data_IF_906670901836
#
_entry.id   IF_906670901836
#
_cell.length_a   1.000
_cell.length_b   1.000
_cell.length_c   1.000
_cell.angle_alpha   90.00
_cell.angle_beta   90.00
_cell.angle_gamma   90.00
#
_symmetry.space_group_name_H-M   'P 1'
#
loop_
_entity.id
_entity.type
_entity.pdbx_description
1 polymer ?
#
# COMPACT_ATOMS: atom_id res chain seq x y z
N UNK A 1 1.38 -9.90 -35.84
CA UNK A 1 2.33 -9.16 -37.08
C UNK A 1 2.04 -7.41 -36.19
N UNK A 2 0.86 -7.29 -36.46
CA UNK A 2 -0.03 -6.30 -35.96
C UNK A 2 0.43 -5.68 -34.29
N UNK A 3 0.36 -6.85 -33.26
CA UNK A 3 0.27 -6.57 -31.95
C UNK A 3 1.79 -6.49 -31.78
N UNK A 4 3.37 -6.94 -32.31
CA UNK A 4 3.84 -7.15 -32.21
C UNK A 4 4.87 -5.77 -33.06
N UNK A 5 3.98 -5.26 -33.85
CA UNK A 5 4.53 -3.61 -34.84
C UNK A 5 3.90 -2.35 -33.59
N UNK A 6 2.46 -2.77 -32.79
CA UNK A 6 2.36 -2.12 -31.44
C UNK A 6 2.93 -1.71 -30.91
N UNK A 7 3.63 -2.90 -30.19
CA UNK A 7 5.02 -3.02 -28.95
C UNK A 7 5.99 -2.61 -29.03
N UNK A 8 6.50 -2.33 -30.48
CA UNK A 8 7.77 -1.39 -30.70
C UNK A 8 7.31 0.08 -31.53
N UNK A 9 6.73 0.26 -31.22
CA UNK A 9 5.95 1.73 -31.47
C UNK A 9 6.29 2.40 -30.08
N UNK A 10 7.17 3.15 -29.81
CA UNK A 10 7.66 4.17 -29.10
C UNK A 10 7.04 5.69 -29.12
N UNK A 11 6.30 6.33 -28.70
CA UNK A 11 5.56 7.38 -28.98
C UNK A 11 6.68 8.50 -28.07
N UNK A 12 7.64 9.32 -28.39
CA UNK A 12 7.88 10.28 -27.25
C UNK A 12 7.27 11.46 -27.17
N UNK A 13 6.21 11.57 -27.43
CA UNK A 13 5.30 12.21 -26.80
C UNK A 13 3.93 11.99 -25.82
N UNK A 14 4.60 10.42 -26.03
CA UNK A 14 3.17 9.74 -24.60
C UNK A 14 4.08 10.04 -23.53
N UNK A 15 3.16 10.66 -22.52
CA UNK A 15 3.79 11.11 -21.20
C UNK A 15 4.06 9.79 -20.76
N UNK A 16 4.75 9.44 -19.80
CA UNK A 16 5.58 8.41 -18.92
C UNK A 16 4.11 8.08 -18.00
N UNK A 17 3.15 7.31 -17.70
CA UNK A 17 2.22 6.90 -17.30
C UNK A 17 2.88 6.31 -15.56
N UNK A 18 2.86 7.40 -14.04
CA UNK A 18 3.26 6.54 -13.13
C UNK A 18 2.01 6.56 -11.95
N UNK A 19 2.04 5.20 -11.68
CA UNK A 19 1.62 4.60 -10.83
C UNK A 19 1.24 5.04 -9.50
N UNK A 20 1.15 5.79 -8.43
CA UNK A 20 0.91 6.31 -7.40
C UNK A 20 0.37 5.34 -6.29
N UNK A 21 1.96 5.23 -5.46
CA UNK A 21 0.98 4.27 -3.97
C UNK A 21 -0.20 4.98 -3.69
N UNK A 22 0.28 6.43 -3.29
CA UNK A 22 -1.06 7.22 -2.35
C UNK A 22 -2.26 7.86 -3.18
N UNK A 23 -1.86 6.99 -4.33
CA UNK A 23 -3.50 7.86 -5.47
C UNK A 23 -4.68 6.89 -5.37
N UNK A 24 -5.93 7.19 -4.80
CA UNK A 24 -7.27 5.33 -5.13
C UNK A 24 -8.39 6.28 -6.28
N UNK A 25 -8.73 5.73 -6.94
CA UNK A 25 -9.87 6.15 -7.48
C UNK A 25 -11.28 5.83 -7.09
N UNK A 26 -12.08 6.33 -7.05
CA UNK A 26 -13.48 5.69 -7.15
C UNK A 26 -14.22 6.25 -7.90
N UNK A 27 -15.85 5.60 -7.85
CA UNK A 27 -16.88 6.21 -8.73
C UNK A 27 -17.19 7.81 -8.93
N UNK A 28 -16.78 8.85 -7.53
CA UNK A 28 -16.99 9.83 -7.67
C UNK A 28 -15.94 10.71 -7.69
N UNK A 29 -14.31 10.15 -8.08
CA UNK A 29 -13.52 11.12 -7.68
C UNK A 29 -12.06 9.94 -7.51
N UNK A 30 -11.09 11.25 -6.66
CA UNK A 30 -9.96 10.61 -6.67
C UNK A 30 -9.17 11.19 -5.03
N UNK A 31 -8.86 10.07 -4.35
CA UNK A 31 -8.42 10.54 -3.43
C UNK A 31 -7.01 10.08 -3.54
N UNK A 32 -6.14 11.31 -3.13
CA UNK A 32 -4.79 11.87 -2.91
C UNK A 32 -4.19 11.86 -1.76
N UNK A 33 -3.90 10.47 -1.45
CA UNK A 33 -3.41 10.29 0.12
C UNK A 33 -2.26 11.00 1.23
N UNK A 34 -1.31 11.85 -0.20
CA UNK A 34 -0.35 12.47 0.74
C UNK A 34 0.19 13.51 -0.49
N UNK A 35 -0.24 15.05 -0.40
CA UNK A 35 -0.29 16.46 -1.46
C UNK A 35 0.51 17.22 -0.03
N UNK A 36 1.56 17.66 -0.50
CA UNK A 36 2.18 18.71 -0.17
C UNK A 36 1.62 20.19 -0.36
N UNK A 37 1.38 20.40 1.00
CA UNK A 37 1.04 22.06 1.11
C UNK A 37 1.53 22.80 1.83
N UNK A 38 2.27 23.40 0.73
CA UNK A 38 3.30 24.96 0.69
C UNK A 38 3.30 25.85 1.79
N UNK A 39 1.30 26.34 1.79
CA UNK A 39 1.47 27.57 2.77
C UNK A 39 1.44 26.53 4.30
N UNK A 40 0.81 25.51 4.51
CA UNK A 40 1.47 24.99 5.89
C UNK A 40 2.53 24.32 6.25
N UNK A 41 3.43 24.02 5.37
CA UNK A 41 4.61 22.90 5.63
C UNK A 41 4.46 21.67 6.18
N UNK A 42 2.77 21.25 5.47
CA UNK A 42 2.67 19.77 5.84
C UNK A 42 2.42 18.94 4.82
N UNK A 43 1.78 17.59 4.69
CA UNK A 43 1.53 16.70 3.81
C UNK A 43 -0.14 16.82 4.53
N UNK A 44 -1.47 16.94 3.70
CA UNK A 44 -2.88 16.35 3.63
C UNK A 44 -3.05 15.25 2.52
N UNK A 45 -4.18 14.92 3.18
CA UNK A 45 -4.80 13.98 2.28
C UNK A 45 -5.66 14.81 1.66
N UNK A 46 -6.30 14.55 0.71
CA UNK A 46 -6.99 15.35 -0.23
C UNK A 46 -8.54 14.27 -0.86
N UNK A 47 -9.83 14.70 -1.35
CA UNK A 47 -10.81 13.68 -1.80
C UNK A 47 -10.95 14.90 -3.37
N UNK A 48 -10.78 14.96 -4.54
CA UNK A 48 -10.89 15.49 -5.71
C UNK A 48 -11.96 14.83 -6.55
N UNK A 49 -13.00 16.06 -6.18
CA UNK A 49 -14.33 15.16 -7.31
C UNK A 49 -14.38 15.10 -8.73
N UNK A 50 -14.56 14.28 -9.44
CA UNK A 50 -14.20 14.39 -11.36
C UNK A 50 -14.98 15.87 -11.63
N UNK A 51 -16.11 16.40 -10.80
CA UNK A 51 -17.11 17.22 -10.69
C UNK A 51 -15.90 18.70 -10.99
N UNK A 52 -15.00 18.42 -10.24
CA UNK A 52 -14.61 19.39 -9.68
C UNK A 52 -13.61 20.41 -9.89
N UNK A 53 -13.48 21.52 -10.76
CA UNK A 53 -12.09 22.32 -11.58
C UNK A 53 -10.49 21.68 -10.87
N UNK A 54 -10.71 21.84 -9.42
CA UNK A 54 -9.09 21.15 -8.94
C UNK A 54 -8.50 20.05 -9.21
N UNK A 55 -9.60 18.96 -9.49
CA UNK A 55 -9.47 17.52 -10.21
C UNK A 55 -8.64 18.11 -11.47
N UNK A 56 -9.40 19.06 -12.25
CA UNK A 56 -8.60 18.90 -13.59
C UNK A 56 -7.10 19.99 -13.86
N UNK A 57 -6.52 20.19 -12.44
CA UNK A 57 -5.76 20.85 -12.55
C UNK A 57 -3.98 19.54 -12.29
N UNK A 58 -4.78 18.38 -11.50
CA UNK A 58 -3.89 16.98 -11.39
C UNK A 58 -3.05 16.70 -12.46
N UNK A 59 -1.95 16.17 -11.95
CA UNK A 59 -0.99 15.58 -13.13
C UNK A 59 -1.77 14.76 -13.91
N UNK A 60 -1.97 14.84 -14.99
CA UNK A 60 -3.09 13.26 -16.09
C UNK A 60 -1.75 12.40 -16.30
N UNK A 61 -0.48 12.66 -15.46
CA UNK A 61 0.59 11.80 -15.89
C UNK A 61 -0.06 10.40 -14.88
N UNK A 62 -0.33 10.83 -14.00
CA UNK A 62 -0.68 9.93 -12.51
C UNK A 62 -2.09 9.36 -12.62
N UNK A 63 -1.45 8.04 -12.32
CA UNK A 63 -2.35 6.70 -11.88
C UNK A 63 -2.98 6.38 -10.63
N UNK A 64 -3.97 5.95 -10.45
CA UNK A 64 -3.84 5.78 -8.77
C UNK A 64 -3.94 4.05 -8.95
N UNK A 65 -3.32 3.53 -8.00
CA UNK A 65 -2.88 2.39 -7.36
C UNK A 65 -3.87 1.22 -7.20
N UNK A 66 -5.17 1.88 -7.05
CA UNK A 66 -6.43 1.18 -7.09
C UNK A 66 -7.31 2.13 -7.58
N UNK A 67 -8.66 1.22 -8.13
CA UNK A 67 -10.14 1.88 -8.52
C UNK A 67 -11.14 0.90 -7.64
N UNK A 68 -11.35 1.48 -6.51
CA UNK A 68 -12.86 1.22 -5.88
C UNK A 68 -14.23 1.56 -6.87
N UNK A 69 -14.86 0.18 -7.10
CA UNK A 69 -16.41 0.50 -7.79
C UNK A 69 -17.42 0.71 -6.89
N UNK A 70 -16.91 1.89 -6.23
CA UNK A 70 -17.72 2.43 -4.87
C UNK A 70 -17.50 3.98 -5.07
N UNK A 71 -18.68 4.54 -4.56
CA UNK A 71 -18.46 5.85 -4.00
C UNK A 71 -17.53 6.41 -2.59
N UNK A 72 -16.77 7.43 -3.03
CA UNK A 72 -16.31 8.07 -1.57
C UNK A 72 -16.98 9.11 -0.91
N UNK A 73 -16.92 8.72 0.24
CA UNK A 73 -17.18 9.77 1.31
C UNK A 73 -16.49 10.58 1.79
N UNK A 74 -16.72 11.67 2.14
CA UNK A 74 -15.52 12.89 2.29
C UNK A 74 -16.36 12.63 3.48
N UNK A 75 -14.98 13.08 4.55
CA UNK A 75 -15.02 12.73 5.79
C UNK A 75 -14.36 13.78 6.36
N UNK A 76 -13.56 14.91 5.20
CA UNK A 76 -12.81 15.98 5.70
C UNK A 76 -13.28 16.51 6.46
N UNK A 77 -14.71 16.95 7.19
CA UNK A 77 -15.40 17.40 8.29
C UNK A 77 -15.39 17.13 9.15
N UNK A 78 -14.59 15.90 9.70
CA UNK A 78 -14.74 15.18 11.14
C UNK A 78 -12.60 15.63 11.56
N UNK A 79 -13.02 15.96 12.41
CA UNK A 79 -12.12 16.82 13.61
C UNK A 79 -11.04 15.30 13.64
N UNK A 80 -11.46 14.22 14.41
CA UNK A 80 -11.00 12.84 14.72
C UNK A 80 -11.28 11.84 13.86
N UNK A 81 -10.34 11.51 13.29
CA UNK A 81 -10.21 10.03 12.04
C UNK A 81 -10.82 8.76 13.06
N UNK A 82 -11.11 8.75 15.14
CA UNK A 82 -12.06 7.64 15.19
C UNK A 82 -13.29 7.72 15.47
N UNK A 83 -13.78 9.23 14.65
CA UNK A 83 -15.33 9.15 14.56
C UNK A 83 -16.02 9.04 13.19
N UNK A 84 -14.75 8.70 12.05
CA UNK A 84 -14.93 8.50 11.39
C UNK A 84 -15.85 6.87 11.19
N UNK A 85 -17.08 6.24 10.60
CA UNK A 85 -18.10 5.60 11.17
C UNK A 85 -17.48 4.41 10.07
N UNK A 86 -16.64 3.46 10.78
CA UNK A 86 -16.16 1.76 10.01
C UNK A 86 -16.46 0.93 10.94
N UNK A 87 -18.59 0.58 10.75
CA UNK A 87 -18.96 -0.21 10.95
C UNK A 87 -18.75 -1.75 11.10
N UNK A 88 -18.87 -2.01 10.28
CA UNK A 88 -17.95 -3.22 9.69
C UNK A 88 -16.37 -3.55 10.07
N UNK A 89 -15.67 -2.92 10.00
CA UNK A 89 -14.72 -2.95 10.49
C UNK A 89 -14.02 -3.04 11.97
N UNK A 90 -15.20 -1.69 12.84
CA UNK A 90 -15.15 -2.08 14.75
C UNK A 90 -15.74 -3.20 14.40
N UNK A 91 -17.02 -3.71 13.95
CA UNK A 91 -17.63 -4.98 14.79
C UNK A 91 -16.67 -6.27 14.82
N UNK A 92 -15.81 -6.08 13.47
CA UNK A 92 -15.08 -7.23 13.60
C UNK A 92 -13.48 -6.94 14.86
N UNK A 93 -12.86 -5.78 14.97
CA UNK A 93 -12.29 -6.14 16.16
C UNK A 93 -12.74 -6.00 17.49
N UNK A 94 -14.09 -5.04 17.61
CA UNK A 94 -14.84 -5.65 18.91
C UNK A 94 -15.29 -7.08 19.23
N UNK A 95 -15.29 -7.63 18.46
CA UNK A 95 -16.38 -9.35 18.28
C UNK A 95 -14.65 -10.11 19.19
N UNK A 96 -13.36 -9.47 18.47
CA UNK A 96 -12.31 -9.91 19.21
C UNK A 96 -11.95 -9.78 20.60
N UNK A 97 -12.71 -8.87 21.31
CA UNK A 97 -12.48 -7.94 22.79
C UNK A 97 -11.46 -7.21 22.93
N UNK A 98 -10.90 -6.47 22.49
CA UNK A 98 -9.74 -6.06 22.17
C UNK A 98 -10.47 -4.22 22.73
N UNK A 99 -9.40 -4.00 24.12
CA UNK A 99 -9.83 -2.48 24.24
C UNK A 99 -9.47 -1.68 22.90
N UNK A 100 -9.98 -0.18 23.51
CA UNK A 100 -9.98 0.42 22.18
C UNK A 100 -8.84 1.08 22.15
N UNK A 101 -7.14 1.28 22.71
CA UNK A 101 -6.41 1.32 22.30
C UNK A 101 -5.87 0.53 21.36
N UNK A 102 -6.06 -0.83 21.35
CA UNK A 102 -5.21 -2.10 20.52
C UNK A 102 -6.41 -1.85 19.61
N UNK A 103 -7.59 -1.43 19.23
CA UNK A 103 -8.99 -1.22 17.87
C UNK A 103 -7.83 -0.10 17.25
N UNK A 104 -7.67 1.05 17.87
CA UNK A 104 -6.70 2.16 17.25
C UNK A 104 -5.51 2.05 16.77
N UNK A 105 -4.61 1.14 17.53
CA UNK A 105 -3.60 0.50 16.63
C UNK A 105 -3.75 -0.06 15.33
N UNK A 106 -4.72 -1.06 14.97
CA UNK A 106 -5.20 -1.54 14.08
C UNK A 106 -5.38 -0.85 12.63
N UNK A 107 -5.99 0.18 13.09
CA UNK A 107 -6.31 1.43 12.36
C UNK A 107 -5.31 2.29 11.87
N UNK A 108 -4.10 2.78 12.73
CA UNK A 108 -2.72 3.43 12.64
C UNK A 108 -1.72 2.68 11.69
N UNK A 109 -1.91 0.79 11.99
CA UNK A 109 -1.58 0.11 11.20
C UNK A 109 -1.46 -0.40 9.77
N UNK A 110 -3.01 -0.11 9.63
CA UNK A 110 -3.88 -0.10 8.74
C UNK A 110 -3.67 0.78 7.54
N UNK A 111 -3.44 2.45 7.89
CA UNK A 111 -3.12 3.42 7.48
C UNK A 111 -1.63 4.00 6.76
N UNK A 112 -0.67 2.93 7.86
CA UNK A 112 0.83 3.27 7.97
C UNK A 112 1.25 2.20 6.29
N UNK A 113 0.59 1.29 5.86
CA UNK A 113 0.59 0.33 4.68
C UNK A 113 0.16 1.08 3.80
N UNK A 114 -0.51 2.14 3.99
CA UNK A 114 -1.21 3.14 2.41
C UNK A 114 0.14 4.00 2.01
N UNK A 115 1.38 3.47 3.17
CA UNK A 115 3.02 4.83 2.76
C UNK A 115 4.30 3.76 2.74
N UNK A 116 4.97 4.83 2.30
CA UNK A 116 6.20 3.62 1.99
C UNK A 116 6.77 4.00 4.01
N UNK A 117 7.81 2.93 3.98
CA UNK A 117 8.48 3.09 5.55
C UNK A 117 9.58 3.95 5.64
N UNK A 118 9.34 4.83 6.67
CA UNK A 118 9.96 5.83 7.06
C UNK A 118 9.40 7.20 6.45
N UNK A 119 8.19 7.33 5.18
CA UNK A 119 7.94 8.37 4.38
C UNK A 119 7.49 9.25 5.14
N UNK A 120 6.33 9.00 6.11
CA UNK A 120 5.49 9.83 7.10
C UNK A 120 6.29 9.85 8.52
N UNK A 121 6.19 8.58 8.92
CA UNK A 121 7.38 8.34 10.13
C UNK A 121 8.75 7.91 10.61
N UNK A 122 9.31 8.23 11.81
CA UNK A 122 10.20 7.50 11.89
C UNK A 122 9.94 6.16 12.35
N UNK A 123 9.43 5.56 12.57
CA UNK A 123 9.42 3.99 12.86
C UNK A 123 9.60 2.88 11.97
N UNK A 124 10.44 2.41 12.41
CA UNK A 124 11.46 1.06 11.81
C UNK A 124 10.40 -0.44 12.75
N UNK A 125 9.05 -0.35 12.06
CA UNK A 125 8.64 -1.54 12.81
C UNK A 125 7.40 -1.81 11.77
N UNK A 126 7.12 -3.14 11.59
CA UNK A 126 5.77 -3.64 10.89
C UNK A 126 5.18 -4.53 11.57
N UNK A 127 3.38 -4.55 11.46
CA UNK A 127 2.65 -4.87 11.82
C UNK A 127 2.46 -6.78 12.00
N UNK A 128 2.41 -6.99 13.20
CA UNK A 128 2.81 -8.70 13.25
C UNK A 128 1.69 -8.86 14.23
N UNK A 129 0.36 -10.43 13.15
CA UNK A 129 -0.49 -10.44 13.95
C UNK A 129 -0.22 -11.49 14.49
N UNK A 130 -0.77 -12.16 15.79
CA UNK A 130 -0.16 -13.16 16.48
C UNK A 130 -1.89 -13.72 16.98
N UNK A 131 -2.05 -14.27 16.85
CA UNK A 131 -3.31 -15.60 17.50
C UNK A 131 -3.72 -17.22 17.46
N UNK A 132 -4.56 -17.42 17.80
CA UNK A 132 -5.04 -19.00 17.64
C UNK A 132 -5.55 -19.31 16.14
N UNK A 133 -5.62 -20.49 15.77
CA UNK A 133 -5.95 -20.49 14.22
C UNK A 133 -7.16 -20.12 14.14
N UNK A 134 -7.83 -19.99 13.38
CA UNK A 134 -9.09 -19.55 12.86
C UNK A 134 -9.99 -18.37 13.72
N UNK A 135 -8.68 -17.21 14.06
CA UNK A 135 -8.61 -16.08 14.87
C UNK A 135 -9.27 -15.09 13.76
N UNK A 136 -9.61 -14.95 12.35
CA UNK A 136 -9.50 -14.44 11.52
C UNK A 136 -8.33 -13.72 11.08
N UNK A 137 -6.79 -13.66 11.47
CA UNK A 137 -5.51 -12.86 11.17
C UNK A 137 -5.61 -13.03 9.47
N UNK A 138 -5.26 -13.72 8.63
CA UNK A 138 -5.52 -13.88 7.48
C UNK A 138 -6.67 -13.53 6.67
N UNK A 139 -8.12 -13.44 6.71
CA UNK A 139 -9.08 -12.38 6.70
C UNK A 139 -8.88 -11.09 6.58
N UNK A 140 -8.29 -11.09 7.74
CA UNK A 140 -8.18 -9.28 8.03
C UNK A 140 -7.06 -8.48 7.24
N UNK A 141 -5.69 -9.44 6.73
CA UNK A 141 -4.59 -9.16 5.80
C UNK A 141 -5.33 -9.22 4.82
N UNK A 142 -6.33 -10.13 3.92
CA UNK A 142 -5.69 -10.43 2.77
C UNK A 142 -7.60 -9.99 1.94
N UNK A 143 -8.45 -9.76 3.17
CA UNK A 143 -9.82 -9.64 2.75
C UNK A 143 -10.01 -7.97 3.37
N UNK A 144 -9.30 -7.07 3.84
CA UNK A 144 -9.13 -5.74 4.40
C UNK A 144 -7.85 -5.20 3.90
N UNK A 145 -6.35 -5.40 4.53
CA UNK A 145 -5.37 -4.67 3.83
C UNK A 145 -4.90 -5.01 2.09
N UNK A 146 -5.11 -6.30 2.32
CA UNK A 146 -4.30 -6.47 1.02
C UNK A 146 -5.46 -5.47 -0.35
N UNK A 147 -6.40 -5.38 0.17
CA UNK A 147 -7.24 -4.40 -0.33
C UNK A 147 -7.32 -2.88 -1.09
N UNK A 148 -6.17 -2.55 -0.17
CA UNK A 148 -5.87 -1.19 -0.79
C UNK A 148 -5.15 -1.21 -2.33
N UNK A 149 -4.91 -2.23 -2.65
CA UNK A 149 -3.85 -2.58 -4.29
C UNK A 149 -4.12 -3.27 -4.62
N UNK A 150 -4.03 -3.24 -6.08
CA UNK A 150 -4.02 -4.41 -7.09
C UNK A 150 -3.36 -5.96 -6.62
N UNK A 151 -3.76 -6.64 -7.21
CA UNK A 151 -2.64 -7.84 -6.80
C UNK A 151 -1.30 -7.92 -7.05
N UNK A 152 -1.27 -7.60 -8.39
CA UNK A 152 -0.13 -7.31 -8.62
C UNK A 152 1.33 -6.64 -8.03
N UNK A 153 0.35 -5.52 -7.48
CA UNK A 153 1.12 -4.08 -6.59
C UNK A 153 1.75 -4.94 -5.01
N UNK A 154 1.28 -6.44 -4.95
CA UNK A 154 0.95 -6.93 -3.20
C UNK A 154 2.33 -7.81 -3.58
N UNK A 155 3.15 -7.97 -3.09
CA UNK A 155 4.35 -9.31 -2.80
C UNK A 155 3.93 -9.95 -1.34
N UNK A 156 4.22 -11.86 -2.04
CA UNK A 156 4.14 -12.50 -0.73
C UNK A 156 5.26 -13.30 -0.22
N UNK A 157 5.72 -13.18 0.89
CA UNK A 157 7.02 -13.45 1.28
C UNK A 157 6.48 -14.63 2.15
N UNK A 158 6.99 -16.24 1.27
CA UNK A 158 6.40 -17.04 1.83
C UNK A 158 8.28 -18.05 2.47
N UNK A 159 7.79 -18.99 3.29
CA UNK A 159 9.08 -19.56 3.81
C UNK A 159 10.21 -20.78 2.50
N UNK A 160 9.06 -20.85 1.76
CA UNK A 160 10.25 -21.34 0.39
C UNK A 160 10.71 -20.55 -1.21
N UNK A 161 10.89 -19.14 -0.36
CA UNK A 161 11.30 -17.68 -1.06
C UNK A 161 12.99 -18.57 -1.59
N UNK A 162 13.06 -18.59 -2.83
CA UNK A 162 14.71 -19.04 -2.85
C UNK A 162 15.39 -17.78 -2.82
N UNK A 163 16.41 -17.74 -1.94
CA UNK A 163 17.23 -17.12 -1.24
C UNK A 163 18.13 -15.84 -2.07
N UNK A 164 18.09 -16.31 -3.06
CA UNK A 164 19.31 -15.69 -4.16
C UNK A 164 17.66 -14.67 -5.07
N UNK A 165 16.58 -15.19 -5.27
CA UNK A 165 15.95 -14.70 -6.68
C UNK A 165 14.33 -13.93 -6.04
N UNK A 166 14.07 -14.73 -4.58
CA UNK A 166 12.95 -14.34 -4.16
C UNK A 166 12.79 -12.84 -4.05
N UNK A 167 13.28 -12.18 -3.83
CA UNK A 167 13.16 -10.56 -3.65
C UNK A 167 12.71 -10.20 -5.11
N UNK A 168 13.32 -10.54 -6.02
CA UNK A 168 13.06 -9.58 -7.27
C UNK A 168 11.31 -9.54 -7.68
N UNK A 169 10.54 -11.39 -7.05
CA UNK A 169 9.24 -11.17 -7.50
C UNK A 169 7.94 -10.25 -6.81
N UNK A 170 8.94 -9.05 -5.87
CA UNK A 170 8.67 -8.16 -5.11
C UNK A 170 9.01 -6.64 -5.58
N UNK A 171 9.85 -6.41 -5.91
CA UNK A 171 10.44 -5.72 -6.04
C UNK A 171 10.01 -4.14 -6.69
N UNK A 172 9.09 -4.00 -6.99
CA UNK A 172 7.85 -3.34 -7.28
C UNK A 172 6.51 -3.46 -6.66
N UNK A 173 6.22 -3.94 -5.29
CA UNK A 173 5.42 -4.09 -5.34
C UNK A 173 4.86 -2.80 -4.03
N UNK A 174 4.16 -2.75 -3.70
CA UNK A 174 3.70 -1.68 -2.91
C UNK A 174 3.52 -1.92 -1.37
N UNK A 175 3.09 -3.34 -0.92
CA UNK A 175 2.89 -3.96 -0.30
C UNK A 175 3.15 -5.67 0.13
N UNK A 176 4.32 -6.03 0.86
CA UNK A 176 4.21 -7.20 1.56
C UNK A 176 3.69 -8.04 2.46
N UNK A 177 3.07 -8.81 2.16
CA UNK A 177 2.51 -10.23 3.34
C UNK A 177 3.51 -11.77 3.40
N UNK A 178 4.13 -11.69 4.59
CA UNK A 178 3.78 -12.80 5.09
C UNK A 178 2.85 -13.29 5.71
N UNK A 179 2.12 -14.71 5.25
CA UNK A 179 1.02 -15.35 5.47
C UNK A 179 1.34 -16.38 6.66
N UNK A 180 2.67 -16.92 6.99
CA UNK A 180 3.15 -17.61 8.07
C UNK A 180 5.13 -17.71 8.19
N UNK A 181 4.63 -16.82 9.14
CA UNK A 181 6.68 -16.88 9.61
C UNK A 181 6.64 -17.47 10.62
N UNK A 182 7.60 -18.17 10.31
CA UNK A 182 8.67 -19.92 10.96
C UNK A 182 9.83 -18.47 11.24
N UNK A 183 10.52 -19.18 12.93
CA UNK A 183 11.76 -19.02 13.16
C UNK A 183 12.90 -19.07 12.49
N UNK A 184 12.88 -19.47 11.24
CA UNK A 184 13.81 -19.89 10.21
C UNK A 184 13.29 -19.29 8.34
N UNK A 185 13.02 -18.00 8.74
CA UNK A 185 12.75 -17.43 7.76
C UNK A 185 14.09 -16.84 6.44
N UNK A 186 13.49 -17.71 5.45
CA UNK A 186 14.57 -17.94 4.58
C UNK A 186 15.05 -16.24 4.11
N UNK A 187 14.97 -15.68 4.98
CA UNK A 187 15.58 -14.11 4.91
C UNK A 187 16.86 -13.93 5.29
N UNK A 188 17.78 -13.16 5.16
CA UNK A 188 19.19 -12.79 5.76
C UNK A 188 18.53 -11.99 6.67
N UNK A 189 19.11 -11.83 7.71
CA UNK A 189 18.49 -11.15 9.21
C UNK A 189 19.49 -9.46 8.66
N UNK A 190 20.38 -9.17 8.13
CA UNK A 190 20.40 -7.49 7.28
C UNK A 190 19.49 -7.47 6.54
N UNK A 191 18.81 -8.19 5.25
CA UNK A 191 18.06 -8.02 4.68
C UNK A 191 16.24 -7.23 5.24
N UNK A 192 15.78 -8.59 6.02
CA UNK A 192 15.22 -7.94 6.29
C UNK A 192 15.20 -6.94 7.38
N UNK A 193 16.26 -6.29 8.23
CA UNK A 193 16.12 -5.12 8.58
C UNK A 193 16.28 -4.34 8.11
N UNK A 194 16.86 -4.09 6.84
CA UNK A 194 16.67 -3.16 5.54
C UNK A 194 15.44 -2.88 5.04
N UNK A 195 14.58 -4.00 5.05
CA UNK A 195 13.42 -3.36 4.66
C UNK A 195 12.30 -3.32 5.58
N UNK A 196 12.54 -3.51 7.10
CA UNK A 196 11.65 -2.80 8.01
C UNK A 196 12.41 -1.14 7.99
N UNK A 197 13.59 -1.06 7.62
CA UNK A 197 13.73 0.68 8.36
C UNK A 197 13.92 1.17 6.50
N UNK A 198 13.35 0.39 5.46
CA UNK A 198 13.11 1.36 4.19
C UNK A 198 14.14 1.66 3.91
N UNK A 199 15.21 0.88 3.98
CA UNK A 199 16.60 1.13 3.44
C UNK A 199 16.02 0.25 1.84
N UNK A 200 17.65 0.99 1.12
CA UNK A 200 17.52 -0.14 -0.31
C UNK A 200 18.07 -1.33 0.57
N UNK A 201 17.25 -2.48 -0.79
CA UNK A 201 17.43 -3.76 -0.65
C UNK A 201 18.43 -4.29 -1.83
N UNK A 202 19.96 -4.61 -2.48
CA UNK A 202 19.93 -5.66 -3.25
C UNK A 202 19.45 -6.49 -3.42
N UNK A 203 18.79 -6.26 -4.72
CA UNK A 203 18.10 -7.56 -5.83
C UNK A 203 18.52 -8.23 -6.92
N UNK A 204 19.15 -9.57 -6.45
CA UNK A 204 19.86 -10.35 -8.03
C UNK A 204 18.40 -10.54 -8.44
N UNK A 205 18.51 -9.82 -10.07
CA UNK A 205 17.29 -10.26 -11.00
C UNK A 205 18.06 -11.49 -11.45
N UNK A 206 17.21 -12.37 -12.38
CA UNK A 206 17.76 -13.79 -13.21
C UNK A 206 17.85 -12.93 -14.25
N UNK A 207 19.29 -13.21 -14.94
CA UNK A 207 19.36 -12.72 -16.08
C UNK A 207 20.07 -11.43 -15.95
N UNK A 208 20.24 -10.92 -15.17
CA UNK A 208 20.11 -9.30 -14.77
C UNK A 208 21.57 -9.18 -14.06
N UNK A 209 22.14 -7.70 -13.89
CA UNK A 209 22.60 -7.12 -13.03
C UNK A 209 22.55 -6.90 -11.60
N UNK A 210 22.65 -7.29 -10.44
CA UNK A 210 22.14 -6.58 -9.25
C UNK A 210 21.38 -5.31 -9.77
N UNK A 211 20.49 -4.95 -8.84
CA UNK A 211 19.51 -3.72 -9.26
C UNK A 211 19.11 -3.19 -7.84
N UNK A 212 19.85 -2.18 -6.78
CA UNK A 212 19.83 -1.40 -5.82
C UNK A 212 18.22 -0.36 -6.12
#
# INVERSE_FOLDING_TARGET
EVINNISKCVDGQFPEINKRRHVWSFKNGVFVGKEWMPDKGIYECRFYSYESDKFKCLDPSIIACKYFDQQFDDFSHIERWQDIPTPFFDSVLKYQKFEDEVCDWAYVMGGRLCYDVGELDAWQVIPFFKGIARSGKSTLITKVFKKFYENEDVGTLSNNIEKKFGLSAIKDGFMFIAPEVKGDLALEQAEFQSMVSGEDVSIAVKNKTAMS
#
